data_IF_072823669023
#
_entry.id   IF_072823669023
#
_cell.length_a   1.000
_cell.length_b   1.000
_cell.length_c   1.000
_cell.angle_alpha   90.00
_cell.angle_beta   90.00
_cell.angle_gamma   90.00
#
_symmetry.space_group_name_H-M   'P 1'
#
loop_
_entity.id
_entity.type
_entity.pdbx_description
1 polymer ?
#
# COMPACT_ATOMS: atom_id res chain seq x y z
N UNK A 1 -8.50 31.28 17.29
CA UNK A 1 -8.39 29.92 17.66
C UNK A 1 -9.39 29.00 16.95
N UNK A 2 -9.20 28.67 16.01
CA UNK A 2 -9.62 28.08 14.61
C UNK A 2 -9.73 26.15 14.81
N UNK A 3 -10.97 25.81 15.01
CA UNK A 3 -10.98 24.36 15.71
C UNK A 3 -11.83 23.67 14.95
N UNK A 4 -10.92 23.13 13.86
CA UNK A 4 -12.10 22.07 12.43
C UNK A 4 -12.05 20.88 13.06
N UNK A 5 -13.47 20.88 13.52
CA UNK A 5 -14.38 19.04 12.91
C UNK A 5 -14.37 18.47 12.13
N UNK A 6 -13.18 17.47 11.89
CA UNK A 6 -13.23 16.69 10.85
C UNK A 6 -13.99 15.94 10.59
N UNK A 7 -15.53 16.05 10.39
CA UNK A 7 -16.55 15.21 9.92
C UNK A 7 -16.01 13.51 9.50
N UNK A 8 -16.39 12.50 9.95
CA UNK A 8 -16.24 11.35 9.16
C UNK A 8 -16.98 11.18 7.93
N UNK A 9 -16.31 11.52 7.37
CA UNK A 9 -16.44 11.16 5.51
C UNK A 9 -15.76 9.91 5.01
N UNK A 10 -16.90 8.79 5.65
CA UNK A 10 -16.94 7.56 4.62
C UNK A 10 -17.77 7.64 3.93
N UNK A 11 -17.14 8.02 2.66
CA UNK A 11 -18.15 7.73 1.11
C UNK A 11 -17.54 7.36 0.16
N UNK A 12 -18.11 5.88 0.22
CA UNK A 12 -17.00 4.98 -0.70
C UNK A 12 -16.82 5.50 -2.59
N UNK A 13 -17.41 6.85 -2.27
CA UNK A 13 -17.43 7.32 -3.90
C UNK A 13 -16.29 8.56 -4.38
N UNK A 14 -15.74 8.86 -3.22
CA UNK A 14 -14.61 9.79 -3.50
C UNK A 14 -12.89 8.81 -3.32
N UNK A 15 -12.98 7.59 -3.39
CA UNK A 15 -11.39 6.57 -4.24
C UNK A 15 -10.71 7.25 -4.69
N UNK A 16 -9.75 7.64 -4.59
CA UNK A 16 -8.72 7.84 -5.40
C UNK A 16 -7.84 6.98 -5.85
N UNK A 17 -7.65 6.74 -7.57
CA UNK A 17 -7.08 5.77 -7.72
C UNK A 17 -5.61 6.05 -8.45
N UNK A 18 -4.35 5.60 -8.06
CA UNK A 18 -3.77 5.56 -8.98
C UNK A 18 -3.00 3.95 -9.81
N UNK A 19 -2.32 4.53 -10.73
CA UNK A 19 -1.42 3.04 -11.51
C UNK A 19 -0.33 3.44 -11.59
N UNK A 20 1.01 3.17 -10.44
CA UNK A 20 2.29 2.80 -10.35
C UNK A 20 2.52 1.52 -11.23
N UNK A 21 3.68 1.69 -12.03
CA UNK A 21 4.20 0.76 -12.55
C UNK A 21 4.98 -0.03 -11.61
N UNK A 22 4.76 -0.71 -11.30
CA UNK A 22 6.06 -2.16 -10.45
C UNK A 22 6.26 -2.58 -11.02
N UNK A 23 7.30 -2.56 -10.68
CA UNK A 23 8.25 -3.16 -11.56
C UNK A 23 8.30 -4.06 -13.13
N UNK A 24 7.88 -2.48 -13.90
CA UNK A 24 7.29 -2.27 -14.94
C UNK A 24 5.78 -2.53 -15.46
N UNK A 25 5.33 -3.60 -14.17
CA UNK A 25 3.82 -3.41 -14.16
C UNK A 25 3.23 -2.60 -14.29
N UNK A 26 1.64 -2.74 -14.19
CA UNK A 26 0.82 -1.64 -13.80
C UNK A 26 0.28 -1.99 -12.79
N UNK A 27 -0.22 -1.46 -11.65
CA UNK A 27 -0.91 -2.00 -10.41
C UNK A 27 -1.63 -0.81 -10.06
N UNK A 28 -3.33 -1.32 -10.23
CA UNK A 28 -4.15 -0.09 -9.61
C UNK A 28 -3.71 0.15 -8.05
N UNK A 29 -3.87 0.98 -7.59
CA UNK A 29 -3.59 0.72 -6.07
C UNK A 29 -4.56 2.28 -5.58
N UNK A 30 -4.92 2.23 -4.11
CA UNK A 30 -6.26 2.98 -3.69
C UNK A 30 -4.67 4.31 -2.90
N UNK A 31 -4.81 5.51 -3.12
CA UNK A 31 -3.68 6.42 -2.70
C UNK A 31 -4.58 6.40 -1.05
N UNK A 32 -4.08 6.18 0.00
CA UNK A 32 -3.84 6.74 1.22
C UNK A 32 -2.32 7.40 1.18
N UNK A 33 -3.09 8.55 1.63
CA UNK A 33 -2.38 9.93 2.18
C UNK A 33 -2.30 9.69 3.58
N UNK A 34 -2.65 8.93 4.75
CA UNK A 34 -2.52 8.25 5.86
C UNK A 34 -1.87 6.73 6.27
N UNK A 35 -1.80 6.22 5.33
CA UNK A 35 -0.52 5.30 5.40
C UNK A 35 1.04 5.90 5.16
N UNK A 36 2.06 5.31 6.32
CA UNK A 36 3.46 5.13 6.13
C UNK A 36 4.09 4.88 4.91
N UNK A 37 3.56 3.89 4.36
CA UNK A 37 3.98 2.98 3.47
C UNK A 37 2.78 2.26 2.44
N UNK A 38 3.12 1.35 1.24
CA UNK A 38 2.70 1.27 0.51
C UNK A 38 2.09 -0.30 0.66
N UNK A 39 1.21 -1.10 0.67
CA UNK A 39 0.90 -2.54 0.85
C UNK A 39 -0.38 -3.06 -0.20
N UNK A 40 -0.15 -4.38 -0.76
CA UNK A 40 -0.55 -5.12 -1.62
C UNK A 40 -1.02 -6.99 -0.61
N UNK A 41 -1.89 -7.44 -1.24
CA UNK A 41 -2.62 -8.35 -0.93
C UNK A 41 -1.52 -9.56 -1.09
N UNK A 42 -0.98 -11.05 -0.83
CA UNK A 42 -0.62 -12.09 -0.82
C UNK A 42 -0.79 -12.85 -1.86
N UNK A 43 -1.91 -12.60 -2.46
CA UNK A 43 -2.33 -13.14 -3.39
C UNK A 43 -2.07 -12.53 -4.85
N UNK A 44 -1.84 -11.67 -4.65
CA UNK A 44 -1.90 -10.30 -5.88
C UNK A 44 -0.22 -10.35 -5.86
N UNK A 45 0.39 -10.66 -4.97
CA UNK A 45 1.66 -10.83 -4.80
C UNK A 45 2.26 -12.18 -6.04
N UNK A 46 1.67 -12.74 -5.34
CA UNK A 46 1.97 -14.40 -5.80
C UNK A 46 1.40 -14.27 -7.59
N UNK A 47 0.29 -13.70 -8.12
CA UNK A 47 -0.14 -13.54 -9.20
C UNK A 47 1.10 -12.80 -10.12
N UNK A 48 1.17 -11.58 -9.65
CA UNK A 48 2.15 -10.76 -10.63
C UNK A 48 3.86 -10.55 -10.02
N UNK A 49 4.21 -11.09 -9.01
CA UNK A 49 5.53 -10.63 -8.57
C UNK A 49 6.18 -11.86 -7.82
N UNK A 50 5.16 -12.83 -8.07
CA UNK A 50 5.82 -14.26 -7.36
C UNK A 50 7.61 -14.13 -7.28
N UNK A 51 8.12 -13.80 -8.77
CA UNK A 51 9.56 -13.90 -9.16
C UNK A 51 10.27 -12.94 -8.04
N UNK A 52 9.82 -12.79 -7.62
CA UNK A 52 10.64 -11.29 -6.80
C UNK A 52 10.66 -11.95 -5.11
N UNK A 53 11.41 -12.26 -4.66
CA UNK A 53 11.80 -12.70 -3.34
C UNK A 53 11.17 -11.95 -1.77
N UNK A 54 10.27 -12.63 -1.53
CA UNK A 54 9.95 -12.16 -0.54
C UNK A 54 11.25 -12.16 1.10
N UNK A 55 10.89 -10.73 1.62
CA UNK A 55 11.81 -10.41 2.75
C UNK A 55 11.01 -10.59 4.01
N UNK A 56 11.73 -10.37 5.20
CA UNK A 56 11.12 -9.90 6.43
C UNK A 56 11.29 -8.67 6.26
N UNK A 57 10.22 -7.96 7.19
CA UNK A 57 9.68 -6.51 7.16
C UNK A 57 10.09 -6.43 8.77
N UNK A 58 10.47 -5.49 9.38
CA UNK A 58 10.42 -4.87 10.20
C UNK A 58 8.87 -4.36 10.95
N UNK A 59 8.29 -3.70 10.10
CA UNK A 59 7.45 -2.84 10.32
C UNK A 59 6.12 -3.64 11.03
N UNK A 60 5.45 -2.64 12.02
CA UNK A 60 4.46 -3.11 12.34
C UNK A 60 3.28 -2.27 11.73
N UNK A 61 2.58 -2.01 10.41
CA UNK A 61 1.29 -2.19 10.58
C UNK A 61 0.28 -2.19 11.60
N UNK A 62 -0.70 -1.71 11.70
CA UNK A 62 -1.97 -1.50 12.67
C UNK A 62 -2.99 -0.86 11.67
N UNK A 63 -4.38 -1.89 11.87
CA UNK A 63 -5.65 -1.57 10.90
C UNK A 63 -6.07 -0.16 11.40
N UNK A 64 -6.86 0.46 11.16
CA UNK A 64 -7.53 1.18 11.57
C UNK A 64 -8.02 1.37 13.08
N UNK A 65 -8.72 -0.27 13.08
CA UNK A 65 -9.13 -0.70 14.45
C UNK A 65 -8.32 -0.94 15.67
N UNK A 66 -6.57 -0.23 15.53
CA UNK A 66 -6.04 -0.51 16.56
C UNK A 66 -5.52 -2.29 16.44
N UNK A 67 -5.89 -3.47 15.51
CA UNK A 67 -5.41 -4.66 15.63
C UNK A 67 -4.32 -4.45 14.85
N UNK A 68 -3.00 -5.20 15.36
CA UNK A 68 -1.72 -5.24 15.14
C UNK A 68 -1.25 -6.39 13.79
N UNK A 69 -0.89 -6.33 12.79
CA UNK A 69 -0.82 -7.10 12.20
C UNK A 69 1.10 -7.84 11.98
N UNK A 70 0.75 -9.16 12.26
CA UNK A 70 2.05 -9.35 13.14
C UNK A 70 3.13 -9.88 11.69
N UNK A 71 2.61 -10.71 10.95
CA UNK A 71 3.83 -10.83 9.51
C UNK A 71 3.61 -9.96 8.57
N UNK A 72 4.72 -9.72 8.23
CA UNK A 72 4.66 -8.59 7.41
C UNK A 72 5.88 -9.30 6.25
N UNK A 73 5.72 -9.61 5.48
CA UNK A 73 6.49 -9.79 4.31
C UNK A 73 6.42 -8.35 3.44
N UNK A 74 7.63 -8.55 3.02
CA UNK A 74 7.86 -7.10 1.75
C UNK A 74 8.53 -7.92 0.88
N UNK A 75 8.32 -6.96 -0.34
CA UNK A 75 9.21 -6.94 -2.18
C UNK A 75 9.94 -5.56 -2.01
N UNK A 76 10.89 -5.46 -2.39
CA UNK A 76 12.05 -4.35 -2.71
C UNK A 76 11.57 -4.29 -4.28
N UNK A 77 10.75 -3.25 -4.49
CA UNK A 77 10.53 -2.99 -6.37
C UNK A 77 10.90 -1.38 -6.63
N UNK A 78 11.17 -1.54 -7.80
CA UNK A 78 11.01 -0.36 -8.49
C UNK A 78 9.85 -0.04 -8.84
N UNK A 79 9.40 1.10 -8.52
CA UNK A 79 7.82 1.60 -8.44
C UNK A 79 8.29 3.29 -9.52
N UNK A 80 7.54 3.44 -10.95
CA UNK A 80 7.35 4.33 -11.39
C UNK A 80 6.01 4.90 -11.46
N UNK A 81 5.63 6.25 -11.36
CA UNK A 81 4.71 7.17 -11.40
C UNK A 81 4.73 7.96 -11.90
N UNK A 82 3.97 9.12 -12.54
CA UNK A 82 4.22 10.21 -13.61
C UNK A 82 5.84 11.15 -13.60
N UNK A 83 6.57 10.16 -14.43
CA UNK A 83 7.95 10.12 -14.26
C UNK A 83 8.84 10.30 -13.56
N UNK A 84 8.25 10.01 -12.21
CA UNK A 84 9.30 9.76 -11.13
C UNK A 84 9.19 8.04 -10.61
N UNK A 85 10.85 7.50 -10.42
CA UNK A 85 10.89 6.64 -10.43
C UNK A 85 11.42 6.53 -9.05
N UNK A 86 11.44 5.68 -8.38
CA UNK A 86 11.80 5.02 -6.89
C UNK A 86 11.60 3.71 -6.45
N UNK A 87 13.38 2.94 -5.79
CA UNK A 87 12.95 1.68 -4.52
C UNK A 87 12.52 1.92 -3.60
N UNK A 88 10.96 0.92 -3.40
CA UNK A 88 10.39 1.17 -2.35
C UNK A 88 10.26 -0.20 -1.94
N UNK A 89 9.58 0.14 -0.28
CA UNK A 89 9.44 -1.67 -0.14
C UNK A 89 7.64 -1.50 0.34
N UNK A 90 7.66 -2.42 -0.86
CA UNK A 90 6.07 -2.69 -0.43
C UNK A 90 5.82 -4.09 0.05
N UNK A 91 4.66 -3.69 1.24
CA UNK A 91 4.47 -4.63 2.05
C UNK A 91 3.61 -5.47 1.40
N UNK A 92 3.78 -6.91 2.10
CA UNK A 92 3.02 -8.00 1.32
C UNK A 92 2.10 -8.69 2.75
N UNK A 93 0.58 -8.54 2.74
CA UNK A 93 -0.09 -8.67 3.77
C UNK A 93 -1.04 -10.17 3.27
N UNK A 94 -1.57 -10.64 4.44
CA UNK A 94 -2.63 -11.73 3.63
C UNK A 94 -3.99 -11.01 3.86
N UNK A 95 -4.20 -9.89 4.40
CA UNK A 95 -5.52 -9.67 4.59
C UNK A 95 -6.25 -8.88 3.57
N UNK A 96 -7.91 -9.35 3.46
CA UNK A 96 -8.46 -8.59 1.77
C UNK A 96 -8.54 -7.29 2.02
N UNK A 97 -8.52 -6.81 0.79
CA UNK A 97 -8.92 -5.27 1.07
C UNK A 97 -8.36 -4.69 -0.83
N UNK A 98 -8.37 -3.47 -1.14
CA UNK A 98 -7.29 -3.22 -2.64
C UNK A 98 -6.10 -2.99 -2.03
N UNK A 99 -5.02 -2.69 -3.19
CA UNK A 99 -3.75 -2.15 -3.28
C UNK A 99 -3.69 -1.01 -2.20
N UNK A 100 -2.64 -0.56 -1.64
CA UNK A 100 -2.83 0.82 -0.90
C UNK A 100 -1.71 1.36 -1.10
N UNK A 101 -1.43 2.99 -1.85
CA UNK A 101 0.01 3.25 -2.13
C UNK A 101 -0.11 4.83 -1.04
N UNK A 102 0.96 4.15 -0.54
CA UNK A 102 1.11 5.25 0.80
C UNK A 102 2.07 6.43 0.58
N UNK A 103 2.68 7.15 1.70
CA UNK A 103 3.65 8.35 1.51
C UNK A 103 4.86 7.65 0.95
N UNK A 104 5.82 6.64 1.40
CA UNK A 104 7.19 5.93 1.02
C UNK A 104 7.71 6.65 -0.49
#
# INVERSE_FOLDING_TARGET
MASLEINKVGNKDNVIWVTPKVEGTPLRMELDTRSAVSVIQYQLYRAKFGHIKLQTSQITLRTYKGEKLYQKLKINCRVSLDGQTRQLDIQVIESPGPALFGRD
#
